data_IF_162352392407
#
_entry.id   IF_162352392407
#
_cell.length_a   1.000
_cell.length_b   1.000
_cell.length_c   1.000
_cell.angle_alpha   90.00
_cell.angle_beta   90.00
_cell.angle_gamma   90.00
#
_symmetry.space_group_name_H-M   'P 1'
#
loop_
_entity.id
_entity.type
_entity.pdbx_description
1 polymer ?
#
# COMPACT_ATOMS: atom_id res chain seq x y z
N UNK A 1 -34.11 7.66 1.82
CA UNK A 1 -34.13 6.45 2.61
C UNK A 1 -31.90 5.79 2.49
N UNK A 2 -32.14 5.80 3.75
CA UNK A 2 -30.34 5.19 4.31
C UNK A 2 -30.35 4.19 3.47
N UNK A 3 -29.42 3.73 2.61
CA UNK A 3 -29.26 2.55 1.99
C UNK A 3 -28.42 2.15 2.45
N UNK A 4 -28.82 1.49 3.84
CA UNK A 4 -27.59 0.71 4.71
C UNK A 4 -27.03 -0.73 4.12
N UNK A 5 -26.08 -0.46 3.24
CA UNK A 5 -25.19 -1.75 2.55
C UNK A 5 -25.62 -2.53 3.93
N UNK A 6 -25.55 -3.77 3.43
CA UNK A 6 -25.54 -4.95 4.21
C UNK A 6 -24.26 -4.91 4.79
N UNK A 7 -23.59 -5.64 5.93
CA UNK A 7 -22.43 -5.93 6.04
C UNK A 7 -21.45 -6.71 5.37
N UNK A 8 -22.24 -7.79 4.87
CA UNK A 8 -21.85 -8.77 3.99
C UNK A 8 -21.27 -8.32 2.79
N UNK A 9 -22.11 -7.35 2.01
CA UNK A 9 -21.85 -6.35 0.55
C UNK A 9 -20.49 -5.32 1.37
N UNK A 10 -20.55 -5.27 2.41
CA UNK A 10 -19.45 -4.48 2.88
C UNK A 10 -17.70 -5.28 2.69
N UNK A 11 -17.74 -6.57 3.35
CA UNK A 11 -16.96 -7.23 3.13
C UNK A 11 -16.42 -8.02 2.25
N UNK A 12 -17.10 -7.97 1.54
CA UNK A 12 -17.10 -8.90 -0.24
C UNK A 12 -16.59 -7.53 -0.68
N UNK A 13 -17.16 -6.12 -0.88
CA UNK A 13 -16.26 -5.03 -1.18
C UNK A 13 -14.41 -5.10 -0.69
N UNK A 14 -14.24 -5.21 0.57
CA UNK A 14 -12.91 -5.32 0.93
C UNK A 14 -12.09 -6.19 0.52
N UNK A 15 -12.75 -7.66 -0.26
CA UNK A 15 -11.94 -8.69 -0.73
C UNK A 15 -11.46 -8.36 -2.29
N UNK A 16 -12.64 -7.90 -3.07
CA UNK A 16 -12.84 -7.30 -4.31
C UNK A 16 -12.51 -5.87 -5.03
N UNK A 17 -11.22 -5.94 -5.69
CA UNK A 17 -10.77 -4.89 -5.96
C UNK A 17 -11.47 -4.46 -7.62
N UNK A 18 -12.22 -5.51 -8.52
CA UNK A 18 -12.53 -5.22 -9.50
C UNK A 18 -13.67 -4.17 -9.82
N UNK A 19 -14.01 -2.84 -10.58
CA UNK A 19 -15.02 -2.14 -10.38
C UNK A 19 -16.26 -2.65 -11.21
N UNK A 20 -15.91 -3.45 -11.91
CA UNK A 20 -17.06 -3.78 -13.19
C UNK A 20 -17.72 -5.27 -12.18
N UNK A 21 -16.98 -6.09 -11.31
CA UNK A 21 -17.38 -7.01 -10.97
C UNK A 21 -18.46 -6.24 -9.60
N UNK A 22 -17.78 -5.33 -9.19
CA UNK A 22 -18.72 -4.57 -7.92
C UNK A 22 -20.11 -3.76 -8.50
N UNK A 23 -20.01 -3.88 -9.97
CA UNK A 23 -20.73 -2.58 -10.43
C UNK A 23 -21.98 -3.93 -10.64
N UNK A 24 -21.78 -5.12 -10.97
CA UNK A 24 -22.15 -6.01 -11.08
C UNK A 24 -23.36 -6.51 -10.38
N UNK A 25 -22.29 -6.94 -8.82
CA UNK A 25 -23.21 -7.23 -7.70
C UNK A 25 -24.38 -6.47 -6.87
N UNK A 26 -23.49 -5.05 -7.46
CA UNK A 26 -24.71 -4.19 -6.57
C UNK A 26 -25.79 -4.23 -7.56
N UNK A 27 -25.77 -3.99 -8.91
CA UNK A 27 -26.55 -3.89 -9.52
C UNK A 27 -27.31 -5.18 -9.69
N UNK A 28 -27.16 -6.80 -8.94
CA UNK A 28 -27.99 -7.65 -9.03
C UNK A 28 -28.65 -7.48 -7.47
N UNK A 29 -28.17 -7.04 -6.75
CA UNK A 29 -28.44 -6.53 -5.54
C UNK A 29 -29.72 -5.12 -5.45
N UNK A 30 -30.02 -4.93 -6.62
CA UNK A 30 -31.21 -4.09 -7.22
C UNK A 30 -31.14 -2.27 -6.59
N UNK A 31 -29.86 -2.23 -6.50
CA UNK A 31 -29.23 -0.63 -6.40
C UNK A 31 -29.07 0.02 -7.48
N UNK A 32 -29.73 1.30 -7.40
CA UNK A 32 -29.90 2.21 -8.65
C UNK A 32 -28.35 2.83 -9.08
N UNK A 33 -28.00 2.75 -10.08
CA UNK A 33 -26.63 3.41 -10.99
C UNK A 33 -26.21 4.16 -10.08
N UNK A 34 -26.99 5.86 -9.73
CA UNK A 34 -26.54 6.40 -9.04
C UNK A 34 -25.46 6.21 -7.41
N UNK A 35 -26.24 5.55 -7.17
CA UNK A 35 -25.65 4.96 -5.49
C UNK A 35 -24.47 3.58 -5.69
N UNK A 36 -24.46 3.41 -6.99
CA UNK A 36 -23.62 2.27 -7.63
C UNK A 36 -22.06 3.02 -7.81
N UNK A 37 -22.50 4.11 -8.70
CA UNK A 37 -21.15 4.79 -8.99
C UNK A 37 -20.40 5.36 -7.80
N UNK A 38 -21.63 5.73 -6.25
CA UNK A 38 -20.84 6.52 -5.32
C UNK A 38 -19.95 5.11 -4.43
N UNK A 39 -20.70 4.71 -4.44
CA UNK A 39 -19.81 3.16 -3.91
C UNK A 39 -18.57 3.03 -4.51
N UNK A 40 -18.83 2.95 -5.37
CA UNK A 40 -17.58 2.29 -6.71
C UNK A 40 -16.52 2.95 -6.35
N UNK A 41 -16.74 4.62 -6.55
CA UNK A 41 -15.46 5.35 -6.53
C UNK A 41 -15.17 5.90 -4.70
N UNK A 42 -15.63 6.05 -3.98
CA UNK A 42 -16.07 5.59 -2.62
C UNK A 42 -14.68 4.42 -1.89
N UNK A 43 -14.94 3.64 -2.66
CA UNK A 43 -13.97 2.11 -2.22
C UNK A 43 -13.01 1.89 -3.26
N UNK A 44 -12.97 2.85 -4.20
CA UNK A 44 -11.98 2.79 -5.09
C UNK A 44 -10.75 3.75 -4.02
N UNK A 45 -11.30 5.22 -4.05
CA UNK A 45 -10.60 6.09 -3.40
C UNK A 45 -10.20 5.48 -2.21
N UNK A 46 -10.67 5.05 -1.23
CA UNK A 46 -10.27 3.82 0.22
C UNK A 46 -9.05 2.90 -0.26
N UNK A 47 -9.36 2.36 -0.93
CA UNK A 47 -8.41 1.28 -1.66
C UNK A 47 -6.62 1.78 -2.18
N UNK A 48 -6.78 2.98 -2.54
CA UNK A 48 -5.79 3.54 -3.44
C UNK A 48 -4.95 4.34 -2.29
N UNK A 49 -5.54 4.80 -1.27
CA UNK A 49 -5.39 5.66 -0.23
C UNK A 49 -4.77 4.64 0.71
N UNK A 50 -5.35 3.34 1.23
CA UNK A 50 -4.47 2.33 1.86
C UNK A 50 -3.25 2.00 1.12
N UNK A 51 -3.35 1.29 -0.30
CA UNK A 51 -2.04 1.08 -0.83
C UNK A 51 -0.85 2.36 -0.78
N UNK A 52 -1.20 3.47 -1.20
CA UNK A 52 -0.13 4.78 -0.81
C UNK A 52 0.28 4.82 0.52
N UNK A 53 -0.84 4.52 1.59
CA UNK A 53 -0.42 4.10 2.51
C UNK A 53 0.87 3.77 3.10
N UNK A 54 0.59 2.05 2.82
CA UNK A 54 1.54 0.95 3.15
C UNK A 54 2.65 1.07 2.05
N UNK A 55 2.79 1.69 1.07
CA UNK A 55 3.89 2.17 -0.07
C UNK A 55 5.03 3.51 1.11
N UNK A 56 3.97 4.61 1.75
CA UNK A 56 4.58 5.24 2.57
C UNK A 56 5.44 4.42 3.62
N UNK A 57 4.71 3.98 4.30
CA UNK A 57 5.35 2.77 5.67
C UNK A 57 6.56 2.04 4.93
N UNK A 58 6.61 1.48 3.73
CA UNK A 58 7.90 0.87 3.30
C UNK A 58 8.93 1.60 2.89
N UNK A 59 8.45 3.14 2.10
CA UNK A 59 9.55 3.81 2.48
C UNK A 59 10.21 4.63 3.83
N UNK A 60 9.19 5.00 4.50
CA UNK A 60 9.93 5.45 6.08
C UNK A 60 11.37 4.14 6.42
N UNK A 61 10.34 2.68 6.30
CA UNK A 61 11.21 1.65 7.25
C UNK A 61 13.19 2.05 5.91
N UNK A 62 12.57 1.89 4.62
CA UNK A 62 13.58 1.68 4.09
C UNK A 62 14.87 2.85 3.75
N UNK A 63 14.16 4.63 4.05
CA UNK A 63 14.68 5.49 4.36
C UNK A 63 15.64 5.52 5.84
N UNK A 64 14.73 4.70 6.64
CA UNK A 64 15.61 4.82 8.21
C UNK A 64 16.90 3.54 7.82
N UNK A 65 16.32 2.64 7.25
CA UNK A 65 17.02 1.34 7.16
C UNK A 65 18.48 1.87 6.34
N UNK A 66 18.45 2.76 5.72
CA UNK A 66 19.34 2.76 4.70
C UNK A 66 20.09 4.30 5.49
N UNK A 67 19.44 4.66 6.42
CA UNK A 67 20.24 5.77 7.11
C UNK A 67 21.20 5.32 8.17
N UNK A 68 20.73 4.57 8.81
CA UNK A 68 21.49 3.16 9.91
C UNK A 68 22.65 2.70 9.31
N UNK A 69 22.62 2.20 7.55
CA UNK A 69 23.54 2.07 7.18
C UNK A 69 24.81 3.05 7.09
N UNK A 70 24.42 4.26 6.08
CA UNK A 70 24.89 5.13 6.29
C UNK A 70 25.68 5.26 6.91
N UNK A 71 25.20 5.77 8.69
CA UNK A 71 25.82 6.17 9.59
C UNK A 71 27.05 5.41 10.40
N UNK A 72 26.64 3.76 9.95
CA UNK A 72 27.83 2.72 10.43
C UNK A 72 28.77 2.20 9.81
N UNK A 73 28.30 3.03 8.49
CA UNK A 73 29.40 3.00 7.48
C UNK A 73 30.17 4.03 7.83
N UNK A 74 30.11 5.18 8.00
CA UNK A 74 30.65 6.06 8.49
C UNK A 74 31.49 6.17 10.01
N UNK A 75 30.95 5.67 10.59
CA UNK A 75 31.17 5.71 12.09
C UNK A 75 32.64 4.55 11.74
N UNK A 76 32.43 3.44 10.83
CA UNK A 76 33.63 2.23 11.18
C UNK A 76 33.58 1.90 12.63
N UNK A 77 32.55 1.60 13.10
CA UNK A 77 33.12 0.78 14.32
C UNK A 77 33.99 -0.26 14.66
N UNK A 78 33.15 -1.20 13.26
CA UNK A 78 33.82 -2.66 13.51
C UNK A 78 34.31 -2.49 11.63
N UNK A 79 35.92 -2.85 11.06
CA UNK A 79 36.02 -2.85 10.18
C UNK A 79 35.76 -4.09 9.12
N UNK A 80 35.80 -5.27 9.36
CA UNK A 80 34.95 -6.45 8.97
C UNK A 80 34.29 -6.18 8.52
N UNK A 81 32.78 -5.38 9.58
CA UNK A 81 31.32 -5.40 9.26
C UNK A 81 31.60 -4.29 7.55
N UNK A 82 32.46 -3.64 7.58
CA UNK A 82 31.95 -2.29 6.46
C UNK A 82 31.23 -2.96 4.92
N UNK A 83 32.13 -4.27 4.82
CA UNK A 83 31.76 -4.32 3.41
C UNK A 83 30.19 -5.14 3.62
N UNK A 84 29.86 -5.60 4.64
CA UNK A 84 28.84 -6.16 4.95
C UNK A 84 27.73 -5.41 5.03
N UNK A 85 27.62 -4.25 5.64
CA UNK A 85 26.63 -3.34 5.82
C UNK A 85 26.57 -2.45 4.20
N UNK A 86 27.81 -2.35 3.51
CA UNK A 86 27.53 -1.69 2.43
C UNK A 86 26.98 -1.94 1.19
N UNK A 87 27.03 -3.47 1.45
CA UNK A 87 27.33 -4.29 0.27
C UNK A 87 25.53 -5.44 1.04
N UNK A 88 25.39 -5.37 1.56
CA UNK A 88 24.31 -5.94 2.16
C UNK A 88 23.17 -5.17 2.53
N UNK A 89 23.21 -4.39 3.94
CA UNK A 89 22.28 -4.01 4.44
C UNK A 89 21.89 -2.68 3.19
N UNK A 90 22.90 -1.87 2.77
CA UNK A 90 22.08 -0.84 1.92
C UNK A 90 21.71 -1.39 1.14
N UNK A 91 21.96 -2.60 -0.07
CA UNK A 91 21.24 -3.12 -1.01
C UNK A 91 20.28 -3.28 -0.85
N UNK A 92 19.74 -3.92 0.65
CA UNK A 92 18.18 -4.06 1.24
C UNK A 92 17.57 -3.00 1.34
N UNK A 93 18.20 -1.83 1.58
CA UNK A 93 17.73 -0.72 1.77
C UNK A 93 17.06 -0.10 0.29
N UNK A 94 18.08 0.11 -0.74
CA UNK A 94 17.50 0.14 -1.98
C UNK A 94 16.38 0.00 -2.12
N UNK A 95 16.43 -1.53 -1.92
CA UNK A 95 15.61 -2.43 -2.52
C UNK A 95 13.85 -2.19 -2.09
N UNK A 96 13.66 -2.27 -0.23
CA UNK A 96 12.59 -1.38 0.31
C UNK A 96 12.40 -0.50 -0.28
N UNK A 97 13.01 0.73 -0.55
CA UNK A 97 12.62 2.22 -1.00
C UNK A 97 12.32 2.02 -2.64
N UNK A 98 12.45 1.29 -3.60
CA UNK A 98 12.61 1.33 -4.69
C UNK A 98 10.81 0.76 -4.50
N UNK A 99 10.25 0.09 -3.57
CA UNK A 99 9.50 -1.06 -3.72
C UNK A 99 7.97 -0.36 -2.88
N UNK A 100 9.24 0.52 -1.92
CA UNK A 100 7.74 1.46 -1.51
C UNK A 100 7.20 2.35 -2.08
N UNK A 101 8.59 3.04 -3.40
CA UNK A 101 8.04 4.22 -3.98
C UNK A 101 7.32 3.60 -5.23
N UNK A 102 7.31 2.38 -5.87
CA UNK A 102 6.06 1.51 -6.68
C UNK A 102 4.72 1.58 -5.84
N UNK A 103 4.52 1.27 -4.74
CA UNK A 103 3.55 1.47 -3.83
C UNK A 103 2.73 2.69 -3.87
N UNK A 104 3.69 3.68 -3.82
CA UNK A 104 3.32 5.48 -3.91
C UNK A 104 2.83 5.68 -4.77
N UNK A 105 3.88 5.26 -6.15
CA UNK A 105 3.52 6.42 -7.59
C UNK A 105 2.69 5.24 -8.14
N UNK A 106 2.49 4.12 -8.18
CA UNK A 106 1.46 3.12 -8.86
C UNK A 106 -0.05 2.80 -7.66
#
# INVERSE_FOLDING_TARGET
MTTSIPSAVQQWLAENYDPDKIRKKLSALGYEESVIDSIVKEHMKTWYAKRQTTGFIMLAIGAVLGFISCVLTLTNPVPALYYWILYGLTSIAVIILMAGLYYVLE
#
